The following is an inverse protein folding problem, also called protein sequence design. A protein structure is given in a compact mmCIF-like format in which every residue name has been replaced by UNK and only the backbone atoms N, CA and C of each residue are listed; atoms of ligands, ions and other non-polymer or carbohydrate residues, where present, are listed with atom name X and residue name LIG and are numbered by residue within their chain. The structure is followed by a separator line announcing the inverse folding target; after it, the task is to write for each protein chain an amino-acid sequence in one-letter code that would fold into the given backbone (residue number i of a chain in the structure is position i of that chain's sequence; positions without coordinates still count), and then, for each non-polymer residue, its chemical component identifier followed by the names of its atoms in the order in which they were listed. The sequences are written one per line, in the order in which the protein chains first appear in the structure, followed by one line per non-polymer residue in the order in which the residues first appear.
data_IF_075596538098
#
_entry.id   IF_075596538098
#
_cell.length_a   1.000
_cell.length_b   1.000
_cell.length_c   1.000
_cell.angle_alpha   90.00
_cell.angle_beta   90.00
_cell.angle_gamma   90.00
#
_symmetry.space_group_name_H-M   'P 1'
#
loop_
_entity.id
_entity.type
_entity.pdbx_description
1 polymer ?
#
# COMPACT_ATOMS: atom_id res chain seq x y z
N UNK A 1 -1.11 -3.92 16.60
CA UNK A 1 -0.59 -5.32 16.60
C UNK A 1 -0.08 -5.38 15.49
N UNK A 2 0.21 -5.09 14.15
CA UNK A 2 1.09 -5.65 13.17
C UNK A 2 2.77 -5.21 13.63
N UNK A 3 2.86 -4.13 13.74
CA UNK A 3 3.98 -3.26 14.23
C UNK A 3 4.83 -4.52 14.87
N UNK A 4 3.97 -4.65 16.69
CA UNK A 4 4.73 -5.42 17.72
C UNK A 4 5.36 -6.92 17.23
N UNK A 5 3.59 -7.20 16.43
CA UNK A 5 3.71 -8.71 15.72
C UNK A 5 5.29 -9.18 15.17
N UNK A 6 5.90 -8.13 14.46
CA UNK A 6 6.65 -8.06 13.90
C UNK A 6 8.36 -8.17 14.34
N UNK A 7 8.48 -6.97 15.37
CA UNK A 7 9.32 -6.92 15.96
C UNK A 7 9.78 -8.48 17.63
N UNK A 8 8.74 -9.22 17.38
CA UNK A 8 8.70 -10.44 18.07
C UNK A 8 9.23 -11.47 17.44
N UNK A 9 9.25 -11.58 16.12
CA UNK A 9 9.20 -12.59 15.15
C UNK A 9 10.31 -13.19 14.60
N UNK A 10 11.47 -11.66 13.98
CA UNK A 10 12.65 -12.21 13.79
C UNK A 10 12.21 -12.80 12.54
N UNK A 11 11.59 -12.79 11.42
CA UNK A 11 11.51 -13.18 10.91
C UNK A 11 12.10 -13.17 9.25
N UNK A 12 12.76 -13.54 9.17
CA UNK A 12 14.01 -13.05 7.87
C UNK A 12 13.36 -13.47 6.33
N UNK A 13 11.74 -14.00 6.03
CA UNK A 13 11.03 -13.54 5.20
C UNK A 13 10.01 -12.43 5.16
N UNK A 14 9.87 -12.13 6.25
CA UNK A 14 8.48 -10.84 6.31
C UNK A 14 9.45 -9.66 5.92
N UNK A 15 8.39 -8.91 4.79
CA UNK A 15 9.08 -7.32 4.79
C UNK A 15 8.36 -6.39 5.43
N UNK A 16 8.48 -5.31 6.36
CA UNK A 16 7.30 -3.92 6.56
C UNK A 16 6.83 -3.94 5.25
N UNK A 17 5.65 -3.61 5.45
CA UNK A 17 4.46 -3.49 4.80
C UNK A 17 3.96 -4.78 4.39
N UNK A 18 4.15 -6.04 4.84
CA UNK A 18 3.49 -7.48 5.28
C UNK A 18 2.34 -7.20 5.74
N UNK A 19 1.13 -7.60 5.50
CA UNK A 19 -0.02 -7.78 6.45
C UNK A 19 -0.28 -9.05 6.36
N UNK A 20 -0.13 -9.52 8.09
CA UNK A 20 -0.17 -10.79 8.51
C UNK A 20 -2.26 -10.86 8.81
N UNK A 21 -2.35 -11.77 7.83
CA UNK A 21 -4.03 -12.03 7.88
C UNK A 21 -4.60 -12.91 9.04
N UNK A 22 -3.62 -14.16 8.75
CA UNK A 22 -3.96 -15.31 9.94
C UNK A 22 -2.74 -15.69 9.93
N UNK A 23 -3.26 -16.56 11.33
CA UNK A 23 -1.49 -17.59 11.78
C UNK A 23 -2.36 -19.02 12.62
N UNK A 24 -1.95 -19.98 12.52
CA UNK A 24 -2.27 -21.39 12.48
C UNK A 24 -3.77 -21.42 12.35
N UNK A 25 -4.56 -20.69 11.31
CA UNK A 25 -5.33 -20.74 11.19
C UNK A 25 -6.69 -19.65 12.27
N UNK A 26 -6.25 -18.90 12.77
CA UNK A 26 -6.83 -18.03 13.48
C UNK A 26 -6.72 -16.48 12.56
N UNK A 27 -7.91 -15.56 12.18
CA UNK A 27 -8.06 -14.38 11.56
C UNK A 27 -7.02 -13.39 12.81
N UNK A 28 -6.04 -13.09 12.72
CA UNK A 28 -5.70 -11.86 13.28
C UNK A 28 -6.21 -10.24 12.88
N UNK A 29 -6.76 -10.15 11.97
CA UNK A 29 -7.92 -9.27 11.52
C UNK A 29 -9.12 -9.12 12.57
N UNK A 30 -9.40 -10.29 12.94
CA UNK A 30 -10.86 -10.00 14.18
C UNK A 30 -10.04 -10.24 15.50
N UNK A 31 -9.05 -11.06 15.58
CA UNK A 31 -8.45 -11.76 16.71
C UNK A 31 -8.00 -10.63 17.85
N UNK A 32 -8.37 -10.49 19.05
CA UNK A 32 -7.80 -9.64 20.15
C UNK A 32 -6.54 -9.96 20.43
N UNK A 33 -5.99 -8.50 21.28
CA UNK A 33 -4.25 -8.44 21.32
C UNK A 33 -3.65 -9.99 22.42
N UNK A 34 -4.81 -10.53 22.81
CA UNK A 34 -4.36 -11.35 24.20
C UNK A 34 -4.09 -12.69 23.18
N UNK A 35 -5.30 -13.28 22.52
CA UNK A 35 -4.95 -14.38 21.21
C UNK A 35 -3.97 -14.53 21.03
N UNK A 36 -4.01 -13.01 19.94
CA UNK A 36 -2.77 -12.83 18.97
C UNK A 36 -1.29 -13.33 19.78
N UNK A 37 -1.25 -12.94 20.57
CA UNK A 37 0.17 -13.31 21.49
C UNK A 37 0.30 -14.06 22.12
N UNK A 38 -0.85 -15.15 22.21
CA UNK A 38 -0.96 -16.49 22.95
C UNK A 38 -0.52 -17.61 21.49
N UNK A 39 -0.76 -17.00 20.62
CA UNK A 39 -0.73 -17.90 19.65
C UNK A 39 0.77 -17.78 19.06
N UNK A 40 1.47 -16.36 18.99
CA UNK A 40 2.95 -16.55 18.82
C UNK A 40 3.78 -16.69 19.34
N UNK A 41 3.59 -16.85 20.74
CA UNK A 41 3.75 -17.69 22.13
C UNK A 41 4.12 -19.10 22.00
N UNK A 42 3.10 -19.23 21.95
CA UNK A 42 3.16 -21.03 22.42
C UNK A 42 3.34 -21.83 21.42
N UNK A 43 3.15 -20.91 20.27
CA UNK A 43 3.46 -22.04 18.99
C UNK A 43 5.16 -21.94 18.52
N UNK A 44 5.26 -23.11 18.43
CA UNK A 44 7.07 -23.27 17.83
C UNK A 44 7.51 -23.18 15.92
N UNK A 45 6.01 -23.21 15.53
CA UNK A 45 6.34 -23.01 14.26
C UNK A 45 4.36 -22.02 13.92
N UNK A 46 4.72 -21.20 13.21
CA UNK A 46 3.60 -20.01 12.97
C UNK A 46 3.39 -19.80 11.49
N UNK A 47 2.50 -20.89 10.78
CA UNK A 47 2.07 -20.72 9.81
C UNK A 47 0.97 -19.96 9.35
N UNK A 48 1.62 -18.93 8.81
CA UNK A 48 1.17 -17.39 8.48
C UNK A 48 0.54 -17.10 7.55
N UNK A 49 -0.74 -16.50 6.88
CA UNK A 49 -1.32 -16.15 5.74
C UNK A 49 -0.85 -14.59 5.47
N UNK A 50 -0.32 -13.94 4.98
CA UNK A 50 0.04 -12.62 4.74
C UNK A 50 -0.16 -12.41 3.30
N UNK A 51 -0.85 -11.02 3.34
CA UNK A 51 -1.15 -10.28 2.63
C UNK A 51 -0.16 -8.93 2.20
N UNK A 52 0.86 -9.50 1.01
CA UNK A 52 2.15 -8.49 0.29
C UNK A 52 1.61 -7.17 -0.78
N UNK A 53 1.69 -5.86 -0.22
CA UNK A 53 1.76 -5.40 -0.77
C UNK A 53 2.79 -5.43 -1.86
N UNK A 54 2.77 -6.05 -2.94
CA UNK A 54 3.98 -5.83 -4.31
C UNK A 54 4.06 -4.24 -4.29
N UNK A 55 5.52 -3.83 -4.10
CA UNK A 55 5.68 -2.93 -5.01
C UNK A 55 5.24 -2.68 -5.86
N UNK A 56 4.27 -2.17 -6.74
CA UNK A 56 3.90 -1.57 -7.93
C UNK A 56 5.22 -1.44 -8.54
N UNK A 57 5.87 -1.93 -9.70
CA UNK A 57 6.77 -1.78 -10.17
C UNK A 57 7.51 -0.22 -10.35
N UNK A 58 8.62 0.22 -9.83
CA UNK A 58 8.49 1.77 -9.57
C UNK A 58 9.06 1.71 -11.10
N UNK A 59 8.62 1.97 -12.33
CA UNK A 59 8.69 2.80 -13.61
C UNK A 59 8.91 4.36 -12.66
N UNK A 60 10.15 4.20 -12.38
CA UNK A 60 10.67 5.99 -12.49
C UNK A 60 10.14 6.92 -13.17
N UNK A 61 8.74 7.26 -13.50
CA UNK A 61 8.17 8.61 -13.80
C UNK A 61 8.80 9.26 -12.83
N UNK A 62 10.15 9.79 -13.00
CA UNK A 62 10.49 11.18 -12.58
C UNK A 62 9.05 11.76 -12.69
N UNK A 63 8.55 11.74 -11.18
CA UNK A 63 7.52 13.19 -11.16
C UNK A 63 7.84 14.88 -10.71
N UNK A 64 7.93 14.96 -12.60
CA UNK A 64 8.10 16.28 -12.91
C UNK A 64 7.03 16.98 -12.59
N UNK A 65 6.89 18.14 -11.60
CA UNK A 65 5.98 19.07 -11.71
C UNK A 65 6.11 19.90 -12.82
N UNK A 66 4.86 19.22 -13.66
CA UNK A 66 4.88 20.36 -15.11
C UNK A 66 4.11 21.51 -15.03
N UNK A 67 4.64 22.77 -15.07
CA UNK A 67 4.66 24.07 -14.95
C UNK A 67 4.11 24.65 -16.46
N UNK A 68 2.85 24.81 -16.46
CA UNK A 68 2.13 25.12 -17.82
C UNK A 68 1.75 26.28 -17.34
N UNK A 69 1.69 26.97 -18.71
CA UNK A 69 0.61 28.68 -18.57
C UNK A 69 -0.05 28.32 -19.70
N UNK A 70 -1.66 28.52 -19.31
CA UNK A 70 -2.69 28.42 -21.13
C UNK A 70 -2.67 29.81 -21.33
N UNK A 71 -2.29 30.35 -22.58
CA UNK A 71 -3.37 31.71 -23.22
C UNK A 71 -4.29 31.09 -23.89
N UNK A 72 -5.54 31.97 -23.26
CA UNK A 72 -6.65 31.80 -24.26
C UNK A 72 -6.82 32.50 -25.52
N UNK A 73 -6.22 31.59 -26.68
CA UNK A 73 -6.86 32.15 -28.01
C UNK A 73 -7.79 32.99 -28.60
N UNK A 74 -7.94 34.34 -29.03
CA UNK A 74 -9.21 34.42 -29.20
C UNK A 74 -9.69 34.08 -30.45
N UNK A 75 -10.47 33.25 -31.18
CA UNK A 75 -10.69 32.83 -31.55
C UNK A 75 -10.95 33.72 -32.69
N UNK A 76 -9.92 34.20 -33.84
CA UNK A 76 -10.67 35.44 -34.75
C UNK A 76 -12.05 35.46 -35.74
N UNK A 77 -13.14 35.95 -34.90
CA UNK A 77 -14.74 35.89 -35.85
C UNK A 77 -14.54 36.58 -36.65
N UNK A 78 -14.05 35.60 -37.95
CA UNK A 78 -14.34 36.32 -39.37
C UNK A 78 -15.71 36.57 -39.76
N UNK A 79 -16.10 37.81 -39.63
CA UNK A 79 -17.26 38.26 -39.54
C UNK A 79 -16.97 39.21 -41.10
N UNK A 80 -17.48 38.75 -42.21
CA UNK A 80 -17.39 39.35 -43.58
C UNK A 80 -18.42 39.70 -43.62
N UNK A 81 -18.59 41.46 -42.95
CA UNK A 81 -19.90 42.08 -44.03
C UNK A 81 -18.90 42.75 -45.01
N UNK A 82 -19.53 41.90 -46.17
CA UNK A 82 -19.88 42.93 -47.54
C UNK A 82 -20.74 44.73 -47.24
N UNK A 83 -19.61 45.32 -48.19
CA UNK A 83 -20.47 46.82 -48.00
C UNK A 83 -19.49 47.08 -49.52
#
# INVERSE_FOLDING_TARGET
LVITIFILLNLSNCRVNDCILSANGVALETADYAEAIKIMKESQQLNMIVKRRVPVPHIEYEQRTLKFTLSKSRKKEGNNRLD
#
